data_IF_103613074124
#
_entry.id   IF_103613074124
#
_cell.length_a   1.000
_cell.length_b   1.000
_cell.length_c   1.000
_cell.angle_alpha   90.00
_cell.angle_beta   90.00
_cell.angle_gamma   90.00
#
_symmetry.space_group_name_H-M   'P 1'
#
loop_
_entity.id
_entity.type
_entity.pdbx_description
1 polymer ?
#
# COMPACT_ATOMS: atom_id res chain seq x y z
N UNK A 1 -0.44 0.59 -17.49
CA UNK A 1 -1.25 -0.67 -17.73
C UNK A 1 -2.68 -0.51 -17.75
N UNK A 2 -3.28 -0.78 -18.75
CA UNK A 2 -4.61 -0.89 -19.09
C UNK A 2 -5.43 -1.88 -18.30
N UNK A 3 -6.42 -1.87 -17.61
CA UNK A 3 -7.15 -2.97 -16.71
C UNK A 3 -8.38 -3.44 -17.17
N UNK A 4 -8.06 -4.61 -17.91
CA UNK A 4 -9.20 -5.25 -17.98
C UNK A 4 -10.07 -6.10 -17.58
N UNK A 5 -9.40 -6.40 -16.50
CA UNK A 5 -9.83 -7.18 -15.51
C UNK A 5 -9.58 -6.42 -14.01
N UNK A 6 -10.09 -6.61 -13.04
CA UNK A 6 -10.22 -6.48 -11.56
C UNK A 6 -10.99 -7.09 -10.43
N UNK A 7 -10.47 -8.19 -10.19
CA UNK A 7 -11.66 -9.05 -8.88
C UNK A 7 -10.83 -9.47 -7.71
N UNK A 8 -11.64 -8.98 -6.62
CA UNK A 8 -11.51 -9.94 -5.03
C UNK A 8 -10.86 -11.43 -5.49
N UNK A 9 -9.98 -11.69 -4.97
CA UNK A 9 -9.79 -12.82 -5.42
C UNK A 9 -9.83 -13.78 -4.29
N UNK A 10 -8.95 -13.22 -3.26
CA UNK A 10 -8.57 -14.09 -2.20
C UNK A 10 -8.93 -12.62 -0.75
N UNK A 11 -8.92 -13.40 0.48
CA UNK A 11 -9.48 -12.91 1.58
C UNK A 11 -8.86 -13.66 2.90
N UNK A 12 -8.23 -13.15 3.70
CA UNK A 12 -7.32 -13.67 4.82
C UNK A 12 -7.79 -13.38 5.99
N UNK A 13 -7.91 -13.91 6.76
CA UNK A 13 -8.22 -13.93 8.14
C UNK A 13 -6.79 -13.71 8.83
N UNK A 14 -6.83 -13.15 10.39
CA UNK A 14 -5.76 -13.82 11.25
C UNK A 14 -5.08 -14.88 11.29
N UNK A 15 -5.76 -16.14 11.03
CA UNK A 15 -5.83 -17.47 11.25
C UNK A 15 -5.71 -18.30 9.45
N UNK A 16 -6.23 -17.40 8.63
CA UNK A 16 -6.09 -17.82 7.02
C UNK A 16 -4.23 -18.16 6.84
N UNK A 17 -4.17 -19.18 6.13
CA UNK A 17 -3.16 -19.30 5.60
C UNK A 17 -2.55 -18.26 4.21
N UNK A 18 -1.34 -17.83 4.18
CA UNK A 18 -1.37 -17.07 3.31
C UNK A 18 -0.87 -17.54 1.62
N UNK A 19 -1.98 -16.87 0.63
CA UNK A 19 -1.89 -18.23 -0.61
C UNK A 19 -0.99 -17.56 -1.48
N UNK A 20 -0.45 -18.60 -2.06
CA UNK A 20 0.57 -18.71 -3.00
C UNK A 20 0.01 -18.68 -4.62
N UNK A 21 -0.42 -17.69 -5.00
CA UNK A 21 -0.95 -17.17 -6.21
C UNK A 21 -0.40 -17.18 -7.36
N UNK A 22 0.89 -17.34 -7.55
CA UNK A 22 1.97 -17.75 -8.05
C UNK A 22 1.95 -15.83 -9.05
N UNK A 23 1.65 -15.29 -9.14
CA UNK A 23 1.48 -14.12 -9.39
C UNK A 23 2.08 -13.22 -8.57
N UNK A 24 3.21 -12.32 -8.91
CA UNK A 24 3.67 -11.29 -8.68
C UNK A 24 2.78 -10.49 -7.77
N UNK A 25 3.05 -9.88 -6.61
CA UNK A 25 2.39 -9.54 -5.67
C UNK A 25 3.28 -7.95 -5.50
N UNK A 26 1.63 -6.67 -5.11
CA UNK A 26 2.27 -5.41 -4.75
C UNK A 26 1.47 -5.16 -3.42
N UNK A 27 2.07 -4.84 -2.28
CA UNK A 27 1.45 -4.61 -1.20
C UNK A 27 1.11 -3.05 -0.73
N UNK A 28 -0.11 -2.85 -0.26
CA UNK A 28 -0.29 -1.53 0.17
C UNK A 28 -0.74 -1.62 1.66
N UNK A 29 0.11 -0.61 2.33
CA UNK A 29 0.22 -0.52 3.66
C UNK A 29 -0.31 1.11 4.43
N UNK A 30 -1.02 1.24 4.91
CA UNK A 30 -1.25 2.80 5.51
C UNK A 30 -2.30 2.34 6.46
N UNK A 31 -2.23 3.91 7.40
CA UNK A 31 -2.87 4.12 8.46
C UNK A 31 -4.52 4.41 7.75
N UNK A 32 -5.34 3.78 8.92
CA UNK A 32 -6.40 3.98 8.83
C UNK A 32 -7.06 5.25 8.30
N UNK A 33 -8.11 5.55 7.36
CA UNK A 33 -8.12 6.48 6.58
C UNK A 33 -7.07 7.63 5.75
N UNK A 34 -6.07 6.90 5.63
CA UNK A 34 -5.09 7.60 4.68
C UNK A 34 -4.97 7.50 3.64
N UNK A 35 -6.31 6.87 3.07
CA UNK A 35 -7.00 6.86 1.26
C UNK A 35 -6.12 5.34 0.28
N UNK A 36 -6.22 4.57 1.27
CA UNK A 36 -5.42 3.24 0.81
C UNK A 36 -6.34 2.58 -0.33
N UNK A 37 -7.87 2.17 0.53
CA UNK A 37 -8.75 1.83 -0.47
C UNK A 37 -9.08 2.88 -1.73
N UNK A 38 -9.06 3.92 -1.40
CA UNK A 38 -9.14 5.08 -2.52
C UNK A 38 -8.32 4.96 -3.69
N UNK A 39 -7.23 4.67 -3.55
CA UNK A 39 -5.59 4.59 -4.20
C UNK A 39 -6.19 3.02 -5.13
N UNK A 40 -6.23 1.83 -3.91
CA UNK A 40 -6.48 0.82 -4.90
C UNK A 40 -7.51 0.63 -5.69
N UNK A 41 -9.00 1.39 -5.38
CA UNK A 41 -9.77 1.33 -6.57
C UNK A 41 -9.40 2.65 -7.60
N UNK A 42 -8.56 3.31 -7.46
CA UNK A 42 -8.43 4.07 -8.67
C UNK A 42 -7.49 3.61 -9.74
N UNK A 43 -6.40 2.75 -8.88
CA UNK A 43 -5.28 1.96 -9.97
C UNK A 43 -6.36 0.87 -10.74
N UNK A 44 -7.15 0.14 -9.47
CA UNK A 44 -7.68 -0.87 -10.57
C UNK A 44 -9.09 0.11 -11.74
N UNK A 45 -9.15 0.90 -11.36
CA UNK A 45 -10.25 1.80 -12.14
C UNK A 45 -11.72 1.39 -12.24
N UNK A 46 -11.77 1.17 -10.54
CA UNK A 46 -13.25 0.47 -9.99
C UNK A 46 -13.14 1.64 -8.89
N UNK A 47 -14.81 1.76 -8.83
CA UNK A 47 -15.47 2.87 -7.84
C UNK A 47 -15.75 2.97 -6.30
N UNK A 48 -15.67 1.00 -5.96
CA UNK A 48 -16.12 0.63 -4.91
C UNK A 48 -15.58 -0.60 -4.55
N UNK A 49 -14.72 -1.66 -5.69
CA UNK A 49 -14.27 -2.51 -4.97
C UNK A 49 -13.68 -2.86 -3.92
N UNK A 50 -12.34 -2.30 -3.65
CA UNK A 50 -11.81 -2.05 -2.65
C UNK A 50 -12.45 -1.54 -1.83
N UNK A 51 -13.30 -1.83 -0.19
CA UNK A 51 -14.09 -1.34 0.52
C UNK A 51 -13.19 -0.14 1.26
N UNK A 52 -13.53 0.80 1.57
CA UNK A 52 -13.59 2.04 2.69
C UNK A 52 -14.11 0.72 3.79
N UNK A 53 -13.07 0.57 4.67
CA UNK A 53 -13.98 0.48 6.62
C UNK A 53 -14.03 1.15 6.77
N UNK A 54 -15.55 1.99 6.64
CA UNK A 54 -15.83 3.20 7.78
C UNK A 54 -15.93 2.98 9.54
N UNK A 55 -15.92 1.21 9.47
CA UNK A 55 -16.32 0.82 11.27
C UNK A 55 -15.41 0.21 11.45
N UNK A 56 -14.96 0.90 13.36
CA UNK A 56 -13.98 0.09 13.64
C UNK A 56 -14.83 -1.05 14.12
N UNK A 57 -13.75 -1.99 14.43
CA UNK A 57 -14.23 -3.30 15.17
C UNK A 57 -14.80 -4.33 14.23
N UNK A 58 -14.23 -4.00 12.51
CA UNK A 58 -14.57 -5.39 11.70
C UNK A 58 -13.55 -5.63 11.61
N UNK A 59 -13.69 -7.24 11.22
CA UNK A 59 -12.48 -8.34 10.99
C UNK A 59 -11.43 -7.92 10.28
N UNK A 60 -10.36 -7.25 10.60
CA UNK A 60 -9.33 -6.96 9.73
C UNK A 60 -8.79 -8.24 8.45
N UNK A 61 -8.79 -7.98 7.38
CA UNK A 61 -8.02 -9.03 6.56
C UNK A 61 -7.35 -8.66 5.27
N UNK A 62 -6.08 -9.27 5.04
CA UNK A 62 -5.58 -9.10 4.06
C UNK A 62 -6.34 -9.68 2.73
N UNK A 63 -6.54 -8.14 1.88
CA UNK A 63 -7.30 -8.61 0.59
C UNK A 63 -6.58 -8.55 -0.30
N UNK A 64 -6.56 -9.51 -1.54
CA UNK A 64 -5.82 -10.16 -3.21
C UNK A 64 -6.58 -9.45 -3.86
N UNK A 65 -6.48 -8.02 -4.69
CA UNK A 65 -7.48 -8.01 -5.80
C UNK A 65 -6.21 -9.17 -7.24
N UNK A 66 -6.53 -9.73 -7.50
CA UNK A 66 -6.36 -9.91 -9.23
C UNK A 66 -6.49 -9.01 -10.16
N UNK A 67 -5.65 -8.35 -10.74
CA UNK A 67 -5.72 -7.93 -12.11
C UNK A 67 -5.12 -7.94 -13.30
N UNK A 68 -6.05 -8.30 -14.39
CA UNK A 68 -5.72 -8.99 -15.98
C UNK A 68 -5.19 -10.56 -15.71
N UNK A 69 -5.70 -11.36 -14.37
CA UNK A 69 -4.76 -12.65 -14.36
C UNK A 69 -2.79 -12.70 -14.48
N UNK A 70 -2.61 -11.54 -14.12
CA UNK A 70 -1.03 -11.23 -14.17
C UNK A 70 -0.05 -10.19 -13.03
N UNK A 71 -1.46 -9.69 -12.21
CA UNK A 71 -0.94 -9.22 -11.14
C UNK A 71 -1.86 -9.14 -9.87
N UNK A 72 -1.06 -9.04 -8.41
CA UNK A 72 -2.21 -8.85 -7.30
C UNK A 72 -1.81 -7.79 -6.84
N UNK A 73 -2.85 -7.18 -6.20
CA UNK A 73 -2.46 -5.91 -5.74
C UNK A 73 -2.97 -6.29 -4.27
N UNK A 74 -2.29 -6.35 -3.06
CA UNK A 74 -2.46 -6.58 -1.86
C UNK A 74 -2.54 -5.89 -0.78
N UNK A 75 -3.80 -5.27 -0.36
CA UNK A 75 -4.80 -4.53 0.67
C UNK A 75 -4.12 -5.36 2.19
N UNK A 76 -3.12 -4.77 2.59
CA UNK A 76 -3.59 -4.84 4.25
C UNK A 76 -3.83 -3.97 4.88
N UNK A 77 -4.47 -4.70 6.12
CA UNK A 77 -4.79 -4.15 7.20
C UNK A 77 -4.31 -2.62 7.82
N UNK A 78 -5.39 -1.95 7.60
CA UNK A 78 -5.17 -0.67 7.83
C UNK A 78 -4.73 -0.70 9.41
N UNK A 79 -4.14 0.47 10.00
CA UNK A 79 -3.29 0.56 11.57
C UNK A 79 -3.86 1.98 11.73
N UNK A 80 -3.44 2.35 13.26
CA UNK A 80 -3.57 3.11 14.30
C UNK A 80 -4.89 3.80 14.44
N UNK A 81 -5.88 2.85 15.02
CA UNK A 81 -7.37 2.97 15.08
C UNK A 81 -7.16 3.10 16.62
N UNK A 82 -8.10 4.66 16.67
CA UNK A 82 -7.88 4.82 18.32
C UNK A 82 -9.00 4.23 19.22
N UNK A 83 -9.60 3.21 19.16
CA UNK A 83 -10.61 2.44 19.68
C UNK A 83 -10.04 0.86 19.34
N UNK A 84 -9.05 0.61 18.98
CA UNK A 84 -8.53 -0.97 19.05
C UNK A 84 -7.50 -1.29 20.11
N UNK A 85 -7.60 -2.67 21.31
CA UNK A 85 -6.99 -2.99 22.21
C UNK A 85 -5.55 -3.44 21.48
N UNK A 86 -4.69 -3.27 23.11
CA UNK A 86 -3.36 -3.62 22.40
C UNK A 86 -3.29 -5.01 21.61
N UNK A 87 -4.11 -5.60 22.42
CA UNK A 87 -4.26 -7.66 21.45
C UNK A 87 -4.51 -7.26 20.78
N UNK A 88 -5.53 -6.84 19.92
CA UNK A 88 -5.78 -6.79 18.49
C UNK A 88 -4.69 -6.28 17.60
N UNK A 89 -3.96 -4.76 17.83
CA UNK A 89 -2.95 -3.97 17.24
C UNK A 89 -1.92 -5.23 17.53
N UNK A 90 -1.23 -5.98 18.30
CA UNK A 90 -0.34 -7.13 17.89
C UNK A 90 -0.79 -8.41 17.27
N UNK A 91 -2.69 -8.56 17.02
CA UNK A 91 -3.17 -9.85 15.92
C UNK A 91 -2.36 -9.18 14.80
N UNK A 92 -3.13 -8.13 14.36
CA UNK A 92 -2.67 -7.37 12.79
C UNK A 92 -1.29 -7.19 12.46
N UNK A 93 -0.50 -6.77 13.59
CA UNK A 93 0.84 -6.39 13.39
C UNK A 93 1.43 -7.91 12.86
N UNK A 94 1.06 -9.15 13.54
CA UNK A 94 1.39 -10.46 13.54
C UNK A 94 1.27 -11.02 12.16
N UNK A 95 0.10 -10.21 11.55
CA UNK A 95 -0.57 -10.94 10.65
C UNK A 95 0.51 -10.10 8.82
N UNK A 96 -0.16 -9.11 9.52
CA UNK A 96 1.24 -8.15 8.20
C UNK A 96 2.92 -8.83 8.00
N UNK A 97 2.84 -8.71 9.65
CA UNK A 97 4.31 -9.20 9.64
C UNK A 97 4.70 -10.79 8.75
N UNK A 98 3.58 -11.72 9.39
CA UNK A 98 3.25 -12.99 8.89
C UNK A 98 3.61 -12.89 7.45
N UNK A 99 2.60 -12.11 6.70
CA UNK A 99 2.37 -11.67 5.26
C UNK A 99 4.15 -11.47 4.43
N UNK A 100 4.43 -10.41 4.72
CA UNK A 100 5.76 -10.01 4.45
C UNK A 100 6.85 -10.75 4.75
N UNK A 101 7.20 -11.24 5.69
CA UNK A 101 7.95 -12.89 5.70
C UNK A 101 7.37 -14.02 5.19
N UNK A 102 6.56 -14.92 4.31
CA UNK A 102 6.18 -15.30 3.68
C UNK A 102 5.98 -15.56 2.45
N UNK A 103 5.37 -13.96 2.16
CA UNK A 103 5.47 -14.57 0.42
C UNK A 103 6.50 -14.25 -0.11
N UNK A 104 6.46 -14.96 -0.86
CA UNK A 104 7.79 -15.39 -2.02
C UNK A 104 7.42 -14.61 -3.28
N UNK A 105 5.96 -14.10 -3.79
CA UNK A 105 5.27 -13.32 -4.71
C UNK A 105 5.75 -12.06 -4.64
N UNK A 106 6.12 -11.54 -3.33
CA UNK A 106 5.90 -10.12 -3.55
C UNK A 106 7.19 -8.94 -3.48
N UNK A 107 7.00 -8.30 -4.51
CA UNK A 107 7.63 -7.65 -5.28
C UNK A 107 8.04 -5.89 -4.61
N UNK A 108 6.97 -5.33 -4.45
CA UNK A 108 6.93 -4.04 -3.73
C UNK A 108 6.26 -4.04 -2.44
N UNK A 109 6.60 -2.69 -1.75
CA UNK A 109 5.17 -2.63 -0.82
C UNK A 109 5.43 -1.00 -0.51
N UNK A 110 4.28 -0.48 -1.22
CA UNK A 110 3.60 0.61 -0.83
C UNK A 110 3.11 1.45 0.14
N UNK A 111 4.18 2.24 1.24
CA UNK A 111 3.95 2.58 2.29
C UNK A 111 3.15 4.18 2.47
N UNK A 112 1.64 4.76 2.75
CA UNK A 112 1.14 5.48 1.93
C UNK A 112 0.64 6.56 3.53
N UNK A 113 0.69 7.77 3.24
CA UNK A 113 0.90 8.82 4.23
C UNK A 113 0.25 10.07 3.81
N UNK A 114 -0.85 10.42 4.82
CA UNK A 114 -1.57 11.91 4.31
C UNK A 114 -0.70 12.78 4.35
N UNK A 115 -0.48 13.59 3.20
CA UNK A 115 0.44 14.54 2.63
C UNK A 115 0.51 15.23 3.85
N UNK A 116 -1.19 15.38 4.33
CA UNK A 116 -1.10 17.45 4.79
C UNK A 116 -0.44 17.11 6.32
N UNK A 117 -0.12 16.18 6.89
CA UNK A 117 0.23 15.54 8.03
C UNK A 117 1.58 15.18 8.17
N UNK A 118 2.34 15.04 8.92
CA UNK A 118 3.64 14.67 9.63
C UNK A 118 3.45 13.40 9.99
N UNK A 119 4.49 12.04 9.21
CA UNK A 119 4.23 10.87 9.76
C UNK A 119 4.28 10.63 11.13
N UNK A 120 3.00 9.62 11.61
CA UNK A 120 2.83 9.21 13.47
C UNK A 120 3.77 8.71 13.21
N UNK A 121 4.32 7.96 14.99
CA UNK A 121 4.65 7.14 15.16
C UNK A 121 4.49 5.60 14.75
N UNK A 122 3.16 5.30 14.56
CA UNK A 122 2.67 4.24 13.71
C UNK A 122 3.36 3.48 12.31
N UNK A 123 3.55 4.81 11.85
CA UNK A 123 3.85 4.95 10.17
C UNK A 123 5.25 4.85 10.45
N UNK A 124 5.88 5.60 11.37
CA UNK A 124 7.61 5.31 11.51
C UNK A 124 7.82 3.55 11.93
N UNK A 125 7.30 3.44 12.92
CA UNK A 125 7.17 1.60 12.66
C UNK A 125 6.82 0.67 11.39
N UNK A 126 5.71 1.26 10.85
CA UNK A 126 5.75 0.43 9.80
C UNK A 126 6.77 0.22 8.58
N UNK A 127 7.07 1.55 8.24
CA UNK A 127 8.52 1.90 7.76
C UNK A 127 9.62 1.38 8.28
N UNK A 128 9.74 0.64 9.15
CA UNK A 128 10.67 0.31 9.98
C UNK A 128 10.85 -1.47 9.89
N UNK A 129 9.26 -1.82 9.97
CA UNK A 129 9.05 -3.13 9.60
C UNK A 129 8.74 -3.82 8.35
N UNK A 130 8.61 -2.75 7.50
CA UNK A 130 8.71 -3.27 5.89
C UNK A 130 10.08 -3.21 5.91
N UNK A 131 11.44 -2.69 5.95
CA UNK A 131 13.21 -2.52 5.88
C UNK A 131 13.33 -3.78 6.58
N UNK A 132 13.02 -3.98 7.98
CA UNK A 132 13.21 -5.03 8.81
C UNK A 132 12.90 -6.27 7.93
N UNK A 133 12.20 -6.60 7.06
CA UNK A 133 11.71 -7.86 5.86
C UNK A 133 12.34 -7.35 4.70
N UNK A 134 13.39 -7.10 4.66
CA UNK A 134 14.08 -7.04 3.27
C UNK A 134 13.86 -6.19 1.94
N UNK A 135 12.64 -5.67 2.76
CA UNK A 135 11.49 -4.68 1.38
C UNK A 135 12.16 -3.23 1.69
N UNK A 136 12.26 -2.40 0.36
CA UNK A 136 12.80 -0.91 0.57
C UNK A 136 11.02 -0.10 -0.11
N UNK A 137 10.71 0.26 1.13
CA UNK A 137 9.30 0.82 0.71
C UNK A 137 9.08 2.02 0.11
N UNK A 138 8.44 1.91 -1.00
CA UNK A 138 7.96 3.16 -1.84
C UNK A 138 6.75 4.02 -0.94
N UNK A 139 7.54 5.36 -1.14
CA UNK A 139 6.10 6.19 -0.28
C UNK A 139 5.22 6.61 -1.33
N UNK A 140 3.76 6.84 -0.53
CA UNK A 140 2.36 7.20 -1.57
C UNK A 140 2.15 8.50 -0.86
N UNK A 141 2.39 9.81 -1.27
CA UNK A 141 1.81 10.93 -0.57
C UNK A 141 0.78 11.04 -0.68
N UNK A 142 -0.38 10.17 0.13
CA UNK A 142 -2.08 10.73 -0.34
C UNK A 142 -2.57 11.95 -0.20
N UNK A 143 -4.12 12.36 -0.95
CA UNK A 143 -4.79 13.77 -0.48
C UNK A 143 -4.00 14.68 -1.12
N UNK A 144 -3.29 14.77 -2.21
CA UNK A 144 -2.62 15.70 -3.16
C UNK A 144 -3.43 16.83 -3.25
N UNK A 145 -4.68 16.59 -3.52
CA UNK A 145 -5.53 17.44 -3.68
C UNK A 145 -6.35 18.48 -2.45
N UNK A 146 -5.92 18.13 -1.55
CA UNK A 146 -6.22 18.85 -0.32
C UNK A 146 -5.24 20.22 0.22
N UNK A 147 -3.91 20.12 -0.60
CA UNK A 147 -3.18 20.90 -0.50
C UNK A 147 -2.50 22.08 -1.58
N UNK A 148 -2.63 23.06 -1.14
CA UNK A 148 -1.75 24.45 -2.21
C UNK A 148 -1.28 23.66 -2.69
N UNK A 149 -0.18 23.88 -3.78
CA UNK A 149 0.23 24.01 -4.89
C UNK A 149 1.48 24.18 -4.00
N UNK A 150 1.88 25.46 -3.58
CA UNK A 150 2.68 25.94 -2.53
C UNK A 150 3.29 25.51 -1.65
N UNK A 151 2.62 24.19 -1.20
CA UNK A 151 2.84 23.94 0.21
C UNK A 151 3.26 22.10 0.43
N UNK A 152 3.42 21.80 -1.20
CA UNK A 152 3.64 20.48 -1.35
C UNK A 152 5.15 20.03 -1.18
N UNK A 153 6.30 20.62 -1.45
CA UNK A 153 7.64 20.56 -1.59
C UNK A 153 7.80 20.56 -0.32
N UNK A 154 7.19 21.44 0.67
CA UNK A 154 7.54 21.41 2.41
C UNK A 154 6.55 20.64 2.98
N UNK A 155 5.83 19.70 2.61
CA UNK A 155 5.27 18.84 3.14
C UNK A 155 5.53 17.36 3.09
N UNK A 156 6.11 17.25 1.41
CA UNK A 156 6.79 16.09 0.71
C UNK A 156 8.51 16.09 1.68
N UNK A 157 9.03 17.24 1.95
CA UNK A 157 10.11 17.05 2.44
C UNK A 157 9.77 16.61 4.34
N UNK A 158 8.72 17.18 5.06
CA UNK A 158 8.12 16.64 6.38
C UNK A 158 8.22 15.48 6.24
N UNK A 159 7.52 14.38 5.05
CA UNK A 159 7.46 13.00 5.07
C UNK A 159 8.94 12.07 5.17
N UNK A 160 9.38 13.27 4.23
CA UNK A 160 11.05 12.34 4.17
C UNK A 160 11.85 12.64 5.61
N UNK A 161 11.97 14.03 6.11
CA UNK A 161 12.45 13.94 7.44
C UNK A 161 11.55 12.92 8.61
N UNK A 162 10.34 13.38 8.79
CA UNK A 162 9.34 12.54 9.73
C UNK A 162 9.44 10.96 9.57
N UNK A 163 9.84 10.32 8.59
CA UNK A 163 10.34 8.69 8.28
C UNK A 163 11.79 8.95 8.06
N UNK A 164 12.30 10.11 8.48
CA UNK A 164 14.10 9.18 8.18
C UNK A 164 14.13 8.60 6.88
N UNK A 165 13.40 8.86 5.91
CA UNK A 165 13.53 7.80 4.89
C UNK A 165 15.49 7.94 4.42
N UNK A 166 15.66 6.94 3.91
CA UNK A 166 16.87 6.34 3.06
C UNK A 166 16.75 7.21 1.66
N UNK A 167 18.05 7.85 1.39
CA UNK A 167 18.26 8.75 0.43
C UNK A 167 18.44 8.06 -0.91
N UNK A 168 17.68 8.73 -1.90
CA UNK A 168 16.46 7.86 -3.08
C UNK A 168 15.17 7.07 -3.02
N UNK A 169 15.58 6.88 -1.43
CA UNK A 169 13.64 6.46 -1.46
C UNK A 169 12.90 7.24 -2.28
N UNK A 170 11.84 6.50 -3.11
CA UNK A 170 11.04 6.88 -4.04
C UNK A 170 9.46 7.58 -3.54
N UNK A 171 9.42 8.75 -3.02
CA UNK A 171 8.43 9.30 -2.61
C UNK A 171 7.13 10.03 -3.65
N UNK A 172 6.19 9.66 -4.31
CA UNK A 172 4.82 9.82 -5.05
C UNK A 172 3.88 10.67 -4.78
N UNK A 173 3.37 11.78 -4.46
CA UNK A 173 2.47 12.40 -4.60
C UNK A 173 1.58 12.02 -5.43
N UNK A 174 0.05 11.91 -4.51
CA UNK A 174 -0.75 10.77 -5.20
C UNK A 174 -2.84 11.90 -5.08
N UNK A 175 -3.52 11.81 -6.15
CA UNK A 175 -4.73 12.70 -5.40
C UNK A 175 -6.02 11.58 -5.99
N UNK A 176 -6.47 10.60 -5.42
CA UNK A 176 -7.32 9.95 -5.85
C UNK A 176 -8.70 10.72 -6.37
N UNK A 177 -8.82 11.90 -6.32
CA UNK A 177 -10.07 13.03 -6.70
C UNK A 177 -9.88 13.24 -8.48
N UNK A 178 -8.30 13.67 -8.23
CA UNK A 178 -7.40 14.17 -9.66
C UNK A 178 -7.17 12.90 -10.87
N UNK A 179 -6.46 11.87 -10.40
CA UNK A 179 -6.08 10.81 -10.41
C UNK A 179 -4.42 11.42 -10.42
N UNK A 180 -3.75 12.37 -10.35
CA UNK A 180 -2.52 12.83 -10.40
C UNK A 180 -1.63 11.22 -9.68
N UNK A 181 -0.69 11.01 -10.10
CA UNK A 181 0.54 10.40 -9.48
C UNK A 181 -0.12 8.97 -9.95
N UNK A 182 -1.05 8.28 -10.29
CA UNK A 182 -1.63 7.09 -10.95
C UNK A 182 -0.77 6.63 -11.96
N UNK A 183 -0.54 7.21 -13.35
CA UNK A 183 0.39 6.61 -14.25
C UNK A 183 1.30 6.13 -13.82
N UNK A 184 2.24 7.24 -12.79
CA UNK A 184 3.47 6.87 -12.36
C UNK A 184 3.83 5.63 -11.43
N UNK A 185 2.38 5.48 -10.58
CA UNK A 185 2.44 4.41 -10.04
C UNK A 185 2.20 3.55 -10.30
N UNK A 186 1.57 3.22 -11.71
CA UNK A 186 1.50 2.28 -12.52
C UNK A 186 2.76 2.02 -13.52
N UNK A 187 3.26 2.97 -14.11
CA UNK A 187 5.05 2.59 -14.45
C UNK A 187 5.89 1.96 -13.46
N UNK A 188 5.87 2.18 -12.15
CA UNK A 188 6.97 1.81 -11.17
C UNK A 188 6.20 0.40 -10.98
N UNK A 189 5.03 0.09 -10.41
CA UNK A 189 4.69 -1.71 -10.30
C UNK A 189 4.67 -2.10 -11.56
N UNK A 190 4.52 -1.60 -13.10
CA UNK A 190 4.52 -2.88 -13.89
C UNK A 190 6.53 -3.25 -14.17
N UNK A 191 7.67 -2.03 -14.11
CA UNK A 191 8.62 -1.93 -13.73
C UNK A 191 8.95 -3.20 -12.63
N UNK A 192 8.68 -3.15 -11.47
CA UNK A 192 9.02 -4.07 -10.60
C UNK A 192 7.91 -5.73 -10.61
N UNK A 193 7.73 -5.57 -11.40
CA UNK A 193 6.63 -6.70 -11.69
C UNK A 193 6.61 -7.49 -13.34
N UNK A 194 7.25 -6.71 -14.02
CA UNK A 194 7.31 -6.94 -15.68
C UNK A 194 8.72 -7.83 -15.02
N UNK A 195 8.81 -9.53 -15.86
CA UNK A 195 9.61 -9.93 -16.32
C UNK A 195 11.16 -9.48 -17.20
N UNK A 196 11.94 -9.78 -16.36
CA UNK A 196 13.04 -9.64 -17.06
C UNK A 196 13.13 -9.58 -18.58
N UNK A 197 13.46 -8.42 -19.42
CA UNK A 197 13.23 -8.64 -21.27
C UNK A 197 14.13 -9.84 -21.14
N UNK A 198 13.26 -10.77 -22.05
CA UNK A 198 13.34 -11.78 -22.46
C UNK A 198 14.75 -11.27 -23.45
N UNK A 199 16.52 -11.87 -22.99
CA UNK A 199 17.22 -11.41 -23.73
C UNK A 199 16.99 -12.36 -25.04
N UNK A 200 16.38 -11.94 -25.82
CA UNK A 200 16.17 -12.33 -27.58
C UNK A 200 17.61 -12.85 -27.84
N UNK A 201 17.96 -14.61 -28.32
CA UNK A 201 19.50 -14.32 -28.32
C UNK A 201 19.54 -14.35 -29.84
#
# INVERSE_FOLDING_TARGET
MIIKSAVLDVVCGITSKIPDTGLPEVAFAGKSNVGKSSLINGLMNRKALARTSAQPGKTQTINFYKINDELDLVDLPGYGYARVTPAEKEKWGKMIENYLHTSHNLKAVFLLIDIRHDPSANDRQMYEWILHNGYEPIIIATKLDKLKRSQVQKNLKAIREGLQLKKGTTVIPYSAETKQGRDEIWELIESLTGGEPSEEA
#
